data_IF_580041924660
#
_entry.id   IF_580041924660
#
_cell.length_a   1.000
_cell.length_b   1.000
_cell.length_c   1.000
_cell.angle_alpha   90.00
_cell.angle_beta   90.00
_cell.angle_gamma   90.00
#
_symmetry.space_group_name_H-M   'P 1'
#
loop_
_entity.id
_entity.type
_entity.pdbx_description
1 polymer ?
#
# COMPACT_ATOMS: atom_id res chain seq x y z
N UNK A 1 -22.30 12.58 3.25
CA UNK A 1 -21.92 11.65 3.73
C UNK A 1 -20.21 10.62 3.74
N UNK A 2 -19.56 10.85 4.61
CA UNK A 2 -18.34 10.39 4.70
C UNK A 2 -17.64 8.90 4.33
N UNK A 3 -16.87 9.49 3.91
CA UNK A 3 -15.78 7.89 3.22
C UNK A 3 -16.41 6.55 4.35
N UNK A 4 -16.25 6.96 5.29
CA UNK A 4 -16.74 5.79 6.70
C UNK A 4 -18.10 5.10 6.94
N UNK A 5 -19.07 5.59 5.82
CA UNK A 5 -20.47 5.12 5.69
C UNK A 5 -20.97 3.81 5.15
N UNK A 6 -19.76 3.14 4.65
CA UNK A 6 -19.88 2.02 4.02
C UNK A 6 -19.58 0.77 4.26
N UNK A 7 -20.30 0.34 5.12
CA UNK A 7 -20.04 -1.15 6.10
C UNK A 7 -19.29 -2.14 5.10
N UNK A 8 -19.37 -2.02 3.66
CA UNK A 8 -19.15 -3.13 3.06
C UNK A 8 -18.21 -2.78 2.40
N UNK A 9 -17.54 -1.35 2.36
CA UNK A 9 -15.97 -1.13 1.70
C UNK A 9 -15.00 -0.97 3.27
N UNK A 10 -15.79 -1.68 4.38
CA UNK A 10 -14.60 -1.12 5.35
C UNK A 10 -13.44 -2.54 5.07
N UNK A 11 -12.21 -2.58 5.45
CA UNK A 11 -11.21 -3.15 5.65
C UNK A 11 -11.61 -4.89 5.60
N UNK A 12 -11.98 -5.46 6.61
CA UNK A 12 -12.10 -6.71 7.47
C UNK A 12 -13.49 -7.31 6.38
N UNK A 13 -14.21 -6.77 5.91
CA UNK A 13 -15.19 -7.16 4.77
C UNK A 13 -14.42 -7.32 3.41
N UNK A 14 -13.52 -6.03 2.76
CA UNK A 14 -13.38 -6.31 1.73
C UNK A 14 -12.12 -7.26 1.34
N UNK A 15 -11.26 -8.11 2.81
CA UNK A 15 -10.49 -9.20 3.11
C UNK A 15 -11.31 -10.34 3.02
N UNK A 16 -12.49 -10.38 3.67
CA UNK A 16 -13.53 -12.07 3.97
C UNK A 16 -13.84 -12.09 2.19
N UNK A 17 -14.31 -11.06 1.52
CA UNK A 17 -14.40 -11.15 0.29
C UNK A 17 -13.89 -11.83 -0.69
N UNK A 18 -12.20 -11.52 -0.46
CA UNK A 18 -11.72 -11.32 -1.12
C UNK A 18 -10.92 -13.48 -0.88
N UNK A 19 -11.20 -13.56 0.60
CA UNK A 19 -10.41 -14.74 0.86
C UNK A 19 -11.75 -15.81 0.28
N UNK A 20 -13.08 -15.51 0.59
CA UNK A 20 -13.70 -16.23 -0.03
C UNK A 20 -13.92 -16.26 -1.14
N UNK A 21 -13.63 -15.46 -2.12
CA UNK A 21 -13.09 -15.36 -3.54
C UNK A 21 -12.20 -16.53 -4.20
N UNK A 22 -10.95 -16.71 -3.76
CA UNK A 22 -10.21 -18.00 -3.32
C UNK A 22 -10.77 -19.52 -2.62
N UNK A 23 -11.86 -19.40 -2.33
CA UNK A 23 -11.94 -20.31 -1.12
C UNK A 23 -12.17 -21.61 -2.15
N UNK A 24 -13.14 -21.73 -2.87
CA UNK A 24 -13.66 -22.30 -3.70
C UNK A 24 -12.66 -23.16 -5.30
N UNK A 25 -11.50 -22.23 -5.13
CA UNK A 25 -10.34 -22.31 -6.62
C UNK A 25 -10.26 -21.16 -6.87
N UNK A 26 -9.66 -20.99 -7.78
CA UNK A 26 -8.88 -19.85 -8.30
C UNK A 26 -8.99 -18.73 -8.55
N UNK A 27 -9.19 -17.37 -8.27
CA UNK A 27 -10.14 -16.27 -8.40
C UNK A 27 -9.32 -15.25 -9.06
N UNK A 28 -9.66 -14.08 -9.64
CA UNK A 28 -9.14 -13.04 -9.68
C UNK A 28 -9.73 -12.10 -9.09
N UNK A 29 -9.29 -10.70 -9.51
CA UNK A 29 -9.37 -9.38 -8.95
C UNK A 29 -11.13 -9.23 -9.13
N UNK A 30 -10.98 -9.42 -10.25
CA UNK A 30 -12.76 -9.24 -10.94
C UNK A 30 -13.97 -10.04 -10.17
N UNK A 31 -13.89 -11.19 -10.12
CA UNK A 31 -14.46 -11.88 -9.33
C UNK A 31 -14.93 -11.38 -7.76
N UNK A 32 -13.68 -10.18 -7.43
CA UNK A 32 -13.81 -9.75 -5.62
C UNK A 32 -14.78 -8.61 -6.17
N UNK A 33 -14.34 -7.89 -7.26
CA UNK A 33 -15.02 -6.46 -7.66
C UNK A 33 -16.63 -7.37 -7.74
N UNK A 34 -16.75 -8.12 -8.44
CA UNK A 34 -18.60 -9.19 -9.02
C UNK A 34 -19.37 -9.28 -7.62
N UNK A 35 -18.45 -9.95 -6.79
CA UNK A 35 -19.08 -10.14 -5.25
C UNK A 35 -19.56 -8.68 -4.66
N UNK A 36 -18.92 -8.02 -4.61
CA UNK A 36 -19.06 -6.75 -3.66
C UNK A 36 -20.03 -6.27 -4.23
N UNK A 37 -20.01 -5.59 -5.66
CA UNK A 37 -21.48 -5.64 -6.43
C UNK A 37 -22.55 -5.95 -5.98
N UNK A 38 -22.34 -7.95 -5.94
CA UNK A 38 -23.44 -8.36 -5.61
C UNK A 38 -24.33 -8.13 -4.39
N UNK A 39 -22.93 -8.08 -3.13
CA UNK A 39 -23.75 -7.63 -1.70
C UNK A 39 -24.20 -6.30 -1.89
N UNK A 40 -23.77 -5.08 -2.48
CA UNK A 40 -24.33 -4.14 -2.60
C UNK A 40 -25.70 -4.14 -3.03
N UNK A 41 -26.08 -5.04 -4.44
CA UNK A 41 -27.34 -5.45 -5.23
C UNK A 41 -28.28 -5.86 -3.77
N UNK A 42 -28.03 -7.03 -3.17
CA UNK A 42 -28.39 -7.35 -2.20
C UNK A 42 -29.04 -6.38 -1.16
N UNK A 43 -28.08 -5.59 -0.81
CA UNK A 43 -28.36 -4.96 0.57
C UNK A 43 -29.09 -3.67 -0.03
N UNK A 44 -29.76 -3.47 -1.37
CA UNK A 44 -30.12 -2.45 -2.67
C UNK A 44 -29.63 -1.00 -2.27
N UNK A 45 -28.46 -1.49 -2.02
CA UNK A 45 -27.79 0.32 -2.09
C UNK A 45 -26.79 0.12 -3.58
N UNK A 46 -26.68 1.41 -3.68
CA UNK A 46 -25.76 1.89 -5.09
C UNK A 46 -24.74 1.58 -4.26
N UNK A 47 -23.66 0.67 -5.31
CA UNK A 47 -21.78 1.45 -5.22
C UNK A 47 -21.34 2.49 -5.26
N UNK A 48 -20.52 3.05 -4.03
CA UNK A 48 -20.56 4.34 -3.57
C UNK A 48 -19.02 4.93 -4.39
N UNK A 49 -18.31 3.77 -5.37
CA UNK A 49 -17.16 4.03 -5.91
C UNK A 49 -16.73 3.61 -7.28
N UNK A 50 -16.44 3.90 -8.62
CA UNK A 50 -15.89 3.39 -9.44
C UNK A 50 -15.37 2.25 -9.21
N UNK A 51 -15.70 1.39 -10.33
CA UNK A 51 -14.98 -0.05 -10.80
C UNK A 51 -13.23 0.39 -10.48
N UNK A 52 -12.68 1.07 -11.14
CA UNK A 52 -11.26 0.98 -10.91
C UNK A 52 -10.68 1.32 -9.48
N UNK A 53 -11.13 2.38 -9.28
CA UNK A 53 -11.30 2.40 -7.47
C UNK A 53 -11.45 0.85 -6.48
N UNK A 54 -12.99 0.14 -6.44
CA UNK A 54 -12.53 -1.07 -6.19
C UNK A 54 -11.73 -2.33 -6.45
N UNK A 55 -11.09 -2.53 -7.72
CA UNK A 55 -10.20 -2.67 -8.63
C UNK A 55 -9.01 -2.12 -7.83
N UNK A 56 -8.66 -1.45 -7.54
CA UNK A 56 -7.25 -0.52 -6.70
C UNK A 56 -6.87 -0.65 -5.18
N UNK A 57 -8.27 -1.15 -4.93
CA UNK A 57 -8.65 -1.45 -3.07
C UNK A 57 -8.06 -3.09 -3.22
N UNK A 58 -8.79 -3.80 -3.96
CA UNK A 58 -8.86 -5.55 -3.92
C UNK A 58 -7.17 -5.62 -4.24
N UNK A 59 -6.68 -4.86 -5.31
CA UNK A 59 -4.87 -4.73 -5.24
C UNK A 59 -4.55 -4.79 -4.43
N UNK A 60 -4.70 -3.45 -3.90
CA UNK A 60 -3.63 -3.57 -2.26
C UNK A 60 -3.46 -4.72 -1.77
N UNK A 61 -5.13 -5.05 -1.19
CA UNK A 61 -5.21 -6.12 -0.49
C UNK A 61 -4.77 -7.48 -0.45
N UNK A 62 -4.16 -7.95 -2.04
CA UNK A 62 -4.28 -8.72 -2.69
C UNK A 62 -2.46 -9.09 -2.68
N UNK A 63 -1.74 -8.05 -2.82
CA UNK A 63 -0.13 -7.77 -2.23
C UNK A 63 -0.09 -7.94 -1.00
N UNK A 64 -0.48 -7.45 -0.09
CA UNK A 64 -0.76 -7.50 1.52
C UNK A 64 -0.49 -9.09 1.49
N UNK A 65 -2.10 -9.83 1.41
CA UNK A 65 -2.08 -11.04 1.74
C UNK A 65 -0.92 -11.68 1.10
N UNK A 66 -0.99 -11.71 -0.09
CA UNK A 66 0.63 -12.56 -0.84
C UNK A 66 1.37 -12.30 0.03
N UNK A 67 1.72 -11.21 0.35
CA UNK A 67 2.87 -11.20 1.21
C UNK A 67 3.41 -11.49 2.27
N UNK A 68 1.85 -11.77 2.80
CA UNK A 68 1.77 -12.98 4.29
C UNK A 68 1.79 -14.15 4.08
N UNK A 69 1.91 -14.76 2.89
CA UNK A 69 1.74 -16.12 2.30
C UNK A 69 0.48 -16.70 3.01
N UNK A 70 -1.14 -16.17 2.62
CA UNK A 70 -2.03 -16.68 2.69
C UNK A 70 -2.54 -16.35 1.37
N UNK A 71 -2.14 -16.08 -0.39
CA UNK A 71 -2.42 -16.23 -1.39
C UNK A 71 -1.21 -16.79 -1.86
N UNK A 72 -1.65 -17.64 -2.94
CA UNK A 72 -0.22 -18.36 -4.38
C UNK A 72 -0.44 -18.09 -5.29
N UNK A 73 -0.34 -17.28 -6.26
CA UNK A 73 -0.61 -16.93 -7.40
C UNK A 73 -0.82 -18.53 -8.21
N UNK A 74 -2.05 -18.48 -8.94
CA UNK A 74 -2.62 -19.47 -9.74
C UNK A 74 -2.18 -19.23 -11.29
N UNK A 75 -2.04 -18.70 -11.79
CA UNK A 75 -1.26 -18.46 -12.87
C UNK A 75 -2.69 -17.28 -13.70
N UNK A 76 -2.22 -16.47 -14.90
CA UNK A 76 -3.14 -15.69 -15.65
C UNK A 76 -3.85 -14.91 -14.43
N UNK A 77 -3.30 -13.92 -13.89
CA UNK A 77 -3.74 -13.52 -12.98
C UNK A 77 -4.79 -13.97 -11.91
N UNK A 78 -4.89 -14.48 -11.58
CA UNK A 78 -5.71 -15.62 -10.67
C UNK A 78 -4.66 -15.78 -9.64
N UNK A 79 -5.28 -16.42 -8.44
CA UNK A 79 -5.14 -16.88 -7.02
C UNK A 79 -5.51 -17.80 -6.19
N UNK A 80 -5.33 -18.47 -5.47
CA UNK A 80 -6.01 -19.21 -4.59
C UNK A 80 -5.34 -19.74 -3.06
N UNK A 81 -5.85 -20.31 -2.03
CA UNK A 81 -5.57 -19.96 -0.89
C UNK A 81 -4.89 -21.01 -0.39
N UNK A 82 -3.22 -20.58 0.49
CA UNK A 82 -2.71 -21.56 0.77
C UNK A 82 -3.40 -22.10 2.00
N UNK A 83 -2.62 -23.11 2.44
CA UNK A 83 -3.53 -23.61 3.75
C UNK A 83 -3.29 -22.58 5.09
N UNK A 84 -2.24 -21.80 5.24
CA UNK A 84 -2.36 -21.09 6.08
C UNK A 84 -3.55 -20.10 5.65
N UNK A 85 -3.63 -19.43 4.48
CA UNK A 85 -4.87 -18.85 4.20
C UNK A 85 -6.06 -19.33 4.89
N UNK A 86 -6.76 -20.56 4.50
CA UNK A 86 -7.67 -21.26 5.09
C UNK A 86 -7.78 -21.41 5.94
N UNK A 87 -7.01 -21.88 6.93
CA UNK A 87 -6.82 -21.84 8.44
C UNK A 87 -7.42 -20.34 8.92
N UNK A 88 -6.94 -19.44 8.30
CA UNK A 88 -7.12 -17.83 8.60
C UNK A 88 -8.93 -17.44 8.69
N UNK A 89 -9.14 -18.09 7.46
CA UNK A 89 -10.26 -17.87 6.72
C UNK A 89 -11.47 -18.41 7.87
N UNK A 90 -11.50 -19.81 8.11
CA UNK A 90 -11.68 -20.36 9.08
C UNK A 90 -11.82 -19.91 10.41
N UNK A 91 -10.79 -19.38 10.95
CA UNK A 91 -11.20 -18.58 12.49
C UNK A 91 -11.53 -17.24 12.12
N UNK A 92 -11.74 -16.65 10.96
CA UNK A 92 -11.81 -15.16 10.74
C UNK A 92 -13.30 -14.99 9.56
N UNK A 93 -14.36 -15.74 9.68
CA UNK A 93 -15.13 -15.81 8.66
C UNK A 93 -15.42 -14.42 7.93
N UNK A 94 -15.72 -13.43 9.08
CA UNK A 94 -16.19 -11.87 8.77
C UNK A 94 -14.66 -11.03 7.83
N UNK A 95 -13.93 -12.34 7.97
CA UNK A 95 -12.67 -11.22 7.54
C UNK A 95 -11.82 -10.30 9.34
N UNK A 96 -10.69 -9.79 8.78
CA UNK A 96 -9.89 -9.37 9.89
C UNK A 96 -9.20 -7.93 9.01
N UNK A 97 -8.46 -7.01 9.88
CA UNK A 97 -7.68 -5.85 9.62
C UNK A 97 -6.07 -5.96 9.30
N UNK A 98 -5.83 -5.66 8.49
CA UNK A 98 -4.11 -6.22 7.86
C UNK A 98 -3.28 -6.13 8.68
N UNK A 99 -3.36 -5.40 10.27
CA UNK A 99 -2.86 -5.26 11.32
C UNK A 99 -2.47 -6.59 11.93
N UNK A 100 -3.09 -7.27 11.66
CA UNK A 100 -3.02 -8.97 11.93
C UNK A 100 -2.17 -9.35 11.56
N UNK A 101 -2.03 -9.39 10.13
CA UNK A 101 -0.68 -9.78 9.50
C UNK A 101 0.53 -9.43 9.94
N UNK A 102 0.88 -8.79 10.79
CA UNK A 102 1.96 -8.38 11.30
C UNK A 102 2.46 -9.28 12.61
N UNK A 103 1.83 -10.14 12.96
CA UNK A 103 2.63 -11.58 13.41
C UNK A 103 3.17 -12.40 12.37
N UNK A 104 3.44 -12.34 11.05
CA UNK A 104 4.16 -12.97 9.88
C UNK A 104 5.43 -12.16 9.84
N UNK A 105 6.77 -12.31 10.28
CA UNK A 105 7.74 -12.10 10.04
C UNK A 105 8.27 -11.40 8.18
N UNK A 106 7.29 -12.33 7.40
CA UNK A 106 7.82 -11.71 5.72
C UNK A 106 6.49 -10.80 5.73
N UNK A 107 5.56 -10.81 6.28
CA UNK A 107 5.13 -9.57 6.15
C UNK A 107 5.39 -7.89 6.60
N UNK A 108 5.90 -8.13 8.12
CA UNK A 108 7.14 -7.26 8.49
C UNK A 108 7.63 -6.55 7.42
N UNK A 109 8.62 -7.81 7.09
CA UNK A 109 9.58 -7.40 6.12
C UNK A 109 9.12 -6.71 4.97
N UNK A 110 8.11 -7.22 4.44
CA UNK A 110 7.24 -6.69 3.34
C UNK A 110 7.08 -5.22 4.20
N UNK A 111 6.31 -4.97 5.10
CA UNK A 111 6.08 -3.50 5.20
C UNK A 111 7.11 -2.41 5.43
N UNK A 112 9.10 -3.15 6.08
CA UNK A 112 9.36 -2.20 5.81
C UNK A 112 10.21 -1.84 4.74
N UNK A 113 10.20 -2.68 3.98
CA UNK A 113 10.51 -2.83 2.36
C UNK A 113 10.03 -1.41 1.70
N UNK A 114 8.17 -2.06 1.44
CA UNK A 114 7.61 -1.21 0.87
C UNK A 114 7.59 0.78 1.38
N UNK A 115 7.83 0.76 2.69
CA UNK A 115 7.47 1.75 3.24
C UNK A 115 9.63 2.49 3.66
N UNK A 116 9.77 1.97 3.36
CA UNK A 116 11.99 2.33 2.64
C UNK A 116 11.52 3.10 1.02
N UNK A 117 11.22 2.20 0.24
CA UNK A 117 10.87 2.23 -1.10
C UNK A 117 9.53 3.75 -1.22
N UNK A 118 8.58 3.82 -0.65
CA UNK A 118 7.97 4.83 -0.63
C UNK A 118 8.64 6.04 -0.25
N UNK A 119 9.77 6.11 1.26
CA UNK A 119 10.72 7.29 1.71
C UNK A 119 11.75 7.37 0.70
N UNK A 120 12.24 6.82 -0.39
CA UNK A 120 12.91 6.87 -1.22
C UNK A 120 12.36 7.76 -2.28
N UNK A 121 11.16 7.14 -2.54
CA UNK A 121 10.19 7.83 -3.83
C UNK A 121 10.09 9.18 -3.40
N UNK A 122 9.87 9.38 -2.30
CA UNK A 122 9.72 11.20 -1.78
C UNK A 122 10.54 11.50 -2.55
N UNK A 123 10.35 12.47 -3.49
CA UNK A 123 11.35 13.36 -4.28
C UNK A 123 11.62 14.33 -2.88
N UNK A 124 11.24 14.64 -2.30
CA UNK A 124 11.49 15.39 -1.16
C UNK A 124 13.20 14.99 -0.23
N UNK A 125 12.73 13.99 -0.02
CA UNK A 125 14.03 12.97 0.82
C UNK A 125 14.92 13.14 -0.18
N UNK A 126 14.96 12.55 -1.34
CA UNK A 126 16.04 12.44 -2.60
C UNK A 126 16.86 14.35 -2.53
N UNK A 127 15.81 15.15 -3.15
CA UNK A 127 16.51 16.46 -3.10
C UNK A 127 17.04 16.97 -1.77
N UNK A 128 16.41 16.86 -0.34
CA UNK A 128 17.33 16.96 0.85
C UNK A 128 18.78 16.13 1.08
N UNK A 129 18.99 14.89 0.88
CA UNK A 129 19.57 13.97 0.93
C UNK A 129 21.01 14.49 0.05
N UNK A 130 20.32 14.79 -1.35
CA UNK A 130 21.44 15.55 -2.57
C UNK A 130 22.07 16.82 -1.91
N UNK A 131 21.47 17.82 -1.84
CA UNK A 131 21.62 18.61 -0.64
C UNK A 131 22.61 18.81 0.44
N UNK A 132 22.20 17.79 0.90
CA UNK A 132 23.33 17.59 2.62
C UNK A 132 24.47 17.23 2.07
N UNK A 133 24.74 15.81 1.13
CA UNK A 133 25.98 15.90 -0.12
C UNK A 133 26.69 16.96 -0.79
N UNK A 134 25.66 17.80 -1.04
CA UNK A 134 26.47 18.60 -2.40
C UNK A 134 27.02 19.55 -1.30
N UNK A 135 26.48 20.16 -0.05
CA UNK A 135 27.16 21.10 1.01
C UNK A 135 28.44 20.61 1.42
N UNK A 136 28.46 18.96 2.25
CA UNK A 136 29.44 18.54 2.43
C UNK A 136 30.88 18.26 1.82
N UNK A 137 30.16 18.30 -0.07
CA UNK A 137 31.32 17.79 -0.79
C UNK A 137 31.65 19.57 -1.17
N UNK A 138 31.63 20.53 -0.95
CA UNK A 138 31.77 22.02 -0.98
C UNK A 138 31.20 22.56 -2.03
N UNK A 139 30.07 22.34 -2.68
CA UNK A 139 29.29 22.87 -3.93
C UNK A 139 28.26 24.20 -2.99
N UNK A 140 28.34 25.25 -3.93
CA UNK A 140 27.65 26.43 -3.34
C UNK A 140 26.03 26.46 -3.41
N UNK A 141 25.53 27.04 -2.47
CA UNK A 141 23.94 27.02 -2.99
C UNK A 141 23.61 27.57 -4.08
N UNK A 142 24.08 28.19 -5.16
CA UNK A 142 23.67 28.40 -6.37
C UNK A 142 23.81 27.35 -7.38
N UNK A 143 24.22 26.01 -7.05
CA UNK A 143 24.82 24.93 -8.01
C UNK A 143 23.83 24.18 -7.33
N UNK A 144 22.42 24.41 -7.13
CA UNK A 144 21.36 23.46 -7.07
C UNK A 144 21.03 23.13 -8.57
N UNK A 145 20.86 21.90 -8.28
CA UNK A 145 20.04 21.18 -9.91
C UNK A 145 18.94 21.38 -10.15
N UNK A 146 17.92 21.70 -9.10
CA UNK A 146 16.25 21.97 -9.20
C UNK A 146 15.97 23.30 -9.78
N UNK A 147 15.09 23.61 -10.52
CA UNK A 147 14.13 24.39 -10.80
C UNK A 147 13.98 25.23 -9.74
N UNK A 148 14.46 26.73 -9.85
CA UNK A 148 13.66 27.76 -8.56
C UNK A 148 12.15 27.57 -8.56
N UNK A 149 11.39 27.51 -7.06
CA UNK A 149 10.21 27.88 -6.73
C UNK A 149 9.45 26.21 -6.96
N UNK A 150 10.54 25.27 -7.51
CA UNK A 150 9.73 23.77 -6.87
C UNK A 150 10.22 23.17 -5.28
N UNK A 151 9.54 22.50 -5.04
CA UNK A 151 9.67 21.24 -3.90
C UNK A 151 11.10 21.06 -3.54
N UNK A 152 11.31 20.57 -4.97
CA UNK A 152 12.93 19.88 -4.68
C UNK A 152 13.75 21.01 -4.25
N UNK A 153 13.58 21.76 -5.13
CA UNK A 153 14.55 23.26 -5.34
C UNK A 153 14.28 23.33 -3.92
N UNK A 154 13.60 23.82 -2.58
CA UNK A 154 13.75 23.64 -1.77
C UNK A 154 13.96 22.90 -0.82
N UNK A 155 13.60 22.06 -0.71
CA UNK A 155 14.02 20.37 -0.42
C UNK A 155 15.46 20.22 -0.11
N UNK A 156 16.30 20.61 -1.18
CA UNK A 156 17.50 20.61 -1.44
C UNK A 156 18.57 21.53 -1.10
N UNK A 157 17.96 22.87 -0.50
CA UNK A 157 18.35 23.93 -0.08
C UNK A 157 18.53 23.68 1.45
N UNK A 158 17.45 23.36 1.77
CA UNK A 158 17.21 22.91 3.55
C UNK A 158 18.40 21.77 3.53
N UNK A 159 18.71 21.20 2.89
CA UNK A 159 19.69 20.17 3.29
C UNK A 159 21.04 20.31 2.87
N UNK A 160 21.34 21.36 2.09
CA UNK A 160 22.81 22.36 1.88
C UNK A 160 23.15 22.71 3.48
N UNK A 161 21.82 23.27 3.86
CA UNK A 161 21.48 24.50 4.62
C UNK A 161 22.18 23.57 6.45
N UNK A 162 21.45 22.51 6.22
CA UNK A 162 21.46 21.73 7.94
C UNK A 162 23.04 21.33 7.30
N UNK A 163 23.38 20.66 6.57
CA UNK A 163 25.16 20.24 6.89
C UNK A 163 25.63 21.61 6.88
N UNK A 164 25.68 22.33 6.83
CA UNK A 164 26.57 23.56 7.30
C UNK A 164 26.76 24.02 8.62
N UNK A 165 25.50 23.73 8.83
CA UNK A 165 24.69 24.05 10.48
C UNK A 165 25.61 22.53 11.33
N UNK A 166 25.36 21.33 10.89
CA UNK A 166 26.28 20.43 11.40
C UNK A 166 27.67 20.62 11.67
N UNK A 167 28.77 21.01 10.58
CA UNK A 167 29.99 21.19 10.51
C UNK A 167 30.91 22.41 10.95
N UNK A 168 29.68 23.10 12.47
CA UNK A 168 30.08 24.32 13.26
C UNK A 168 30.07 23.73 14.56
N UNK A 169 29.66 22.33 14.83
CA UNK A 169 29.80 22.29 16.40
C UNK A 169 31.50 21.13 16.87
#
# INVERSE_FOLDING_TARGET
MFPGDYPLLNRPNLVALLLRAAADGPAGLDDCVERLRAAFAAAREPVPLPEAELTARFAGLHTDLSAAGLLEDAGAGRFTLTARGRTLLAGHPDGFDTDRLMVYPEFKAYIRARNRSLARADARAGAFDEGFIAAQTGARLTENPYTPNTVDHQSWENGWAEARDEGIG
#
